data_IF_215828468300
#
_entry.id   IF_215828468300
#
_cell.length_a   1.000
_cell.length_b   1.000
_cell.length_c   1.000
_cell.angle_alpha   90.00
_cell.angle_beta   90.00
_cell.angle_gamma   90.00
#
_symmetry.space_group_name_H-M   'P 1'
#
loop_
_entity.id
_entity.type
_entity.pdbx_description
1 polymer ?
#
# COMPACT_ATOMS: atom_id res chain seq x y z
N UNK A 1 -67.52 2.18 25.93
CA UNK A 1 -66.78 2.55 24.79
C UNK A 1 -65.03 2.35 25.11
N UNK A 2 -64.20 1.16 23.86
CA UNK A 2 -63.29 0.93 24.32
C UNK A 2 -62.59 2.02 23.25
N UNK A 3 -61.58 2.37 23.94
CA UNK A 3 -60.77 3.21 23.00
C UNK A 3 -59.50 2.29 22.03
N UNK A 4 -59.34 2.13 20.82
CA UNK A 4 -58.17 2.03 20.00
C UNK A 4 -56.75 2.45 20.03
N UNK A 5 -56.09 2.79 20.71
CA UNK A 5 -54.86 3.06 20.09
C UNK A 5 -54.13 2.51 19.17
N UNK A 6 -54.20 2.98 18.29
CA UNK A 6 -53.32 2.61 17.13
C UNK A 6 -52.04 3.19 17.10
N UNK A 7 -50.65 1.97 17.55
CA UNK A 7 -49.10 2.58 17.38
C UNK A 7 -49.03 2.16 15.91
N UNK A 8 -48.47 3.68 15.38
CA UNK A 8 -47.88 3.47 14.32
C UNK A 8 -46.07 3.46 14.25
N UNK A 9 -45.84 1.98 13.94
CA UNK A 9 -44.31 1.71 13.81
C UNK A 9 -43.46 3.04 12.87
N UNK A 10 -43.36 3.58 12.98
CA UNK A 10 -42.03 3.88 11.92
C UNK A 10 -40.74 3.10 11.98
N UNK A 11 -40.70 2.62 10.88
CA UNK A 11 -39.56 1.82 10.30
C UNK A 11 -38.56 2.85 10.03
N UNK A 12 -37.45 3.49 10.74
CA UNK A 12 -36.44 3.90 10.40
C UNK A 12 -35.65 3.11 9.26
N UNK A 13 -36.13 4.01 7.51
CA UNK A 13 -34.94 3.39 6.84
C UNK A 13 -33.52 3.78 6.91
N UNK A 14 -32.46 3.57 7.52
CA UNK A 14 -31.29 3.71 7.58
C UNK A 14 -30.77 3.59 6.15
N UNK A 15 -29.72 4.45 5.42
CA UNK A 15 -29.67 4.82 4.41
C UNK A 15 -28.33 3.89 4.02
N UNK A 16 -28.17 2.92 2.89
CA UNK A 16 -27.32 2.21 3.11
C UNK A 16 -26.14 3.02 2.11
N UNK A 17 -25.74 4.42 2.42
CA UNK A 17 -25.13 5.28 0.85
C UNK A 17 -23.91 5.23 2.00
N UNK A 18 -23.36 4.90 3.03
CA UNK A 18 -22.37 5.26 3.93
C UNK A 18 -20.74 4.06 3.41
N UNK A 19 -21.52 3.21 2.65
CA UNK A 19 -20.24 1.64 2.48
C UNK A 19 -19.43 2.22 1.19
N UNK A 20 -20.64 2.72 0.18
CA UNK A 20 -20.65 2.88 -1.49
C UNK A 20 -19.80 4.23 -1.58
N UNK A 21 -19.89 5.20 -0.58
CA UNK A 21 -18.82 6.37 -0.81
C UNK A 21 -17.71 6.32 -0.44
N UNK A 22 -17.81 5.48 0.47
CA UNK A 22 -16.35 5.33 1.14
C UNK A 22 -15.48 4.57 0.48
N UNK A 23 -16.22 3.54 0.07
CA UNK A 23 -14.94 2.41 -1.14
C UNK A 23 -14.58 3.46 -2.84
N UNK A 24 -15.91 4.25 -3.03
CA UNK A 24 -15.22 5.33 -4.23
C UNK A 24 -14.11 6.10 -3.98
N UNK A 25 -13.91 6.83 -2.90
CA UNK A 25 -13.20 7.88 -1.96
C UNK A 25 -11.69 6.95 -1.66
N UNK A 26 -11.86 5.99 -1.34
CA UNK A 26 -10.78 4.87 -1.31
C UNK A 26 -10.31 4.32 -2.30
N UNK A 27 -10.89 4.00 -3.40
CA UNK A 27 -10.53 3.32 -4.55
C UNK A 27 -10.23 5.04 -5.53
N UNK A 28 -10.11 6.21 -5.33
CA UNK A 28 -9.70 7.40 -5.57
C UNK A 28 -8.28 7.72 -5.17
N UNK A 29 -8.35 7.40 -3.80
CA UNK A 29 -7.03 7.91 -3.10
C UNK A 29 -5.81 6.43 -3.89
N UNK A 30 -6.05 5.35 -3.65
CA UNK A 30 -5.29 4.42 -4.00
C UNK A 30 -4.89 4.38 -4.89
N UNK A 31 -5.69 4.58 -6.10
CA UNK A 31 -5.14 4.80 -7.50
C UNK A 31 -3.70 6.31 -7.43
N UNK A 32 -3.95 7.14 -6.69
CA UNK A 32 -3.02 8.54 -7.16
C UNK A 32 -1.93 7.52 -7.42
N UNK A 33 -1.10 6.30 -6.64
CA UNK A 33 0.25 6.08 -6.68
C UNK A 33 0.61 5.38 -8.25
N UNK A 34 -0.62 5.38 -8.91
CA UNK A 34 0.19 4.56 -10.19
C UNK A 34 0.10 5.31 -11.22
N UNK A 35 0.96 4.71 -12.49
CA UNK A 35 1.19 5.72 -13.18
C UNK A 35 -0.03 5.99 -13.98
N UNK A 36 -0.71 7.31 -14.50
CA UNK A 36 -1.67 7.62 -15.11
C UNK A 36 -2.18 6.52 -15.63
N UNK A 37 -1.46 6.02 -16.99
CA UNK A 37 -1.43 5.36 -17.97
C UNK A 37 -2.77 3.77 -17.42
N UNK A 38 -1.98 3.56 -16.25
CA UNK A 38 -2.02 2.69 -15.56
C UNK A 38 -3.23 2.54 -14.56
N UNK A 39 -3.73 3.62 -13.98
CA UNK A 39 -4.27 3.84 -12.97
C UNK A 39 -6.64 3.50 -13.37
N UNK A 40 -6.41 3.61 -14.33
CA UNK A 40 -7.78 3.15 -14.76
C UNK A 40 -8.34 1.34 -14.79
N UNK A 41 -7.23 0.90 -15.11
CA UNK A 41 -7.19 -0.60 -15.36
C UNK A 41 -6.14 -1.78 -14.38
N UNK A 42 -5.71 -0.62 -13.36
CA UNK A 42 -5.43 -1.19 -11.75
C UNK A 42 -6.66 -1.57 -10.74
N UNK A 43 -6.35 -3.18 -10.34
CA UNK A 43 -7.29 -3.64 -9.82
C UNK A 43 -6.63 -2.34 -8.23
N UNK A 44 -7.95 -2.96 -7.12
CA UNK A 44 -7.92 -1.97 -5.90
C UNK A 44 -8.39 -2.90 -4.59
N UNK A 45 -7.59 -2.86 -3.35
CA UNK A 45 -7.75 -3.22 -2.55
C UNK A 45 -7.68 -2.84 -1.24
N UNK A 46 -8.78 -3.40 -0.55
CA UNK A 46 -8.66 -2.69 0.83
C UNK A 46 -7.90 -3.69 1.75
N UNK A 47 -6.62 -3.30 2.58
CA UNK A 47 -6.28 -4.15 3.65
C UNK A 47 -6.78 -3.83 4.83
N UNK A 48 -6.77 -4.98 5.54
CA UNK A 48 -7.88 -5.32 7.20
C UNK A 48 -6.47 -5.27 8.21
N UNK A 49 -6.55 -4.74 9.19
CA UNK A 49 -5.32 -4.93 10.23
C UNK A 49 -4.50 -5.87 10.34
N UNK A 50 -5.41 -7.52 10.24
CA UNK A 50 -4.61 -8.59 10.18
C UNK A 50 -3.95 -9.05 8.89
N UNK A 51 -3.76 -7.96 8.01
CA UNK A 51 -3.21 -8.21 6.34
C UNK A 51 -4.25 -9.14 5.52
N UNK A 52 -5.49 -9.19 5.92
CA UNK A 52 -6.64 -9.83 4.91
C UNK A 52 -6.83 -8.76 4.08
N UNK A 53 -7.48 -9.11 2.65
CA UNK A 53 -8.07 -8.05 1.83
C UNK A 53 -9.56 -8.23 1.30
N UNK A 54 -9.92 -7.04 0.87
CA UNK A 54 -11.28 -7.29 0.32
C UNK A 54 -10.68 -6.28 -1.26
N UNK A 55 -11.33 -7.07 -2.28
CA UNK A 55 -11.25 -6.76 -3.57
C UNK A 55 -12.29 -5.35 -3.53
N UNK A 56 -11.95 -4.08 -3.41
CA UNK A 56 -13.01 -2.86 -4.14
C UNK A 56 -13.17 -2.88 -5.46
N UNK A 57 -12.02 -3.46 -6.43
CA UNK A 57 -12.36 -2.99 -8.22
C UNK A 57 -11.33 -3.89 -8.59
N UNK A 58 -11.95 -4.42 -9.52
CA UNK A 58 -11.14 -5.36 -10.25
C UNK A 58 -10.27 -4.48 -11.18
N UNK A 59 -9.52 -5.73 -11.62
CA UNK A 59 -7.91 -4.60 -12.51
C UNK A 59 -8.06 -5.65 -13.99
N UNK A 60 -7.39 -5.07 -15.03
CA UNK A 60 -6.82 -5.82 -16.11
C UNK A 60 -5.62 -5.75 -16.50
N UNK A 61 -4.52 -5.20 -15.65
CA UNK A 61 -3.24 -4.39 -16.21
C UNK A 61 -1.97 -5.74 -15.11
N UNK A 62 -2.60 -5.91 -14.33
CA UNK A 62 -2.08 -7.00 -13.07
C UNK A 62 -1.53 -5.70 -12.23
N UNK A 63 -1.46 -4.97 -12.10
CA UNK A 63 -1.24 -3.23 -11.40
C UNK A 63 -2.50 -3.58 -10.23
N UNK A 64 -2.42 -3.92 -8.87
CA UNK A 64 -2.99 -3.40 -7.49
C UNK A 64 -2.35 -2.31 -7.16
N UNK A 65 -3.34 -1.33 -6.44
CA UNK A 65 -3.24 -0.41 -5.79
C UNK A 65 -3.97 -0.56 -4.18
N UNK A 66 -3.37 -0.18 -3.15
CA UNK A 66 -4.31 0.10 -1.98
C UNK A 66 -4.03 1.31 -1.17
N UNK A 67 -4.70 1.91 -0.40
CA UNK A 67 -4.53 3.17 0.77
C UNK A 67 -3.52 2.55 1.83
N UNK A 68 -2.76 3.65 2.75
CA UNK A 68 -1.94 3.10 3.43
C UNK A 68 -2.00 4.03 4.54
N UNK A 69 -2.66 4.86 4.34
CA UNK A 69 -3.41 6.46 5.35
C UNK A 69 -3.73 6.08 6.76
N UNK A 70 -3.81 4.88 6.62
CA UNK A 70 -4.31 4.42 8.04
C UNK A 70 -3.47 3.68 9.08
N UNK A 71 -2.11 3.29 8.33
CA UNK A 71 -0.78 2.96 9.14
C UNK A 71 -0.60 3.96 9.90
N UNK A 72 -0.08 3.57 11.36
CA UNK A 72 0.65 4.91 12.10
C UNK A 72 1.85 5.35 11.97
N UNK A 73 1.84 6.61 12.12
CA UNK A 73 2.64 7.66 11.60
C UNK A 73 2.99 8.03 10.18
N UNK A 74 1.48 7.78 9.24
CA UNK A 74 0.93 8.53 7.67
C UNK A 74 0.27 9.58 8.54
N UNK A 75 0.37 10.39 7.33
CA UNK A 75 -0.79 10.79 7.09
C UNK A 75 -1.67 10.53 5.37
N UNK A 76 -0.62 11.12 4.58
CA UNK A 76 -1.89 10.54 3.34
C UNK A 76 -0.22 9.77 2.97
N UNK A 77 -1.08 8.50 2.30
CA UNK A 77 0.13 7.51 1.93
C UNK A 77 -0.96 6.39 0.79
N UNK A 78 -0.20 6.31 -0.67
CA UNK A 78 -0.86 5.17 -1.58
C UNK A 78 0.23 4.91 -2.00
N UNK A 79 0.19 2.90 -2.55
CA UNK A 79 0.67 2.47 -2.77
C UNK A 79 0.28 1.34 -3.64
N UNK A 80 1.13 1.44 -4.81
CA UNK A 80 0.84 0.62 -5.96
C UNK A 80 2.21 -0.58 -6.41
N UNK A 81 2.06 -2.10 -6.57
CA UNK A 81 2.32 -2.76 -7.45
C UNK A 81 1.52 -3.98 -7.99
N UNK A 82 2.35 -5.03 -8.55
CA UNK A 82 1.95 -6.21 -9.35
C UNK A 82 0.75 -7.02 -8.04
N UNK A 83 0.08 -7.71 -8.70
CA UNK A 83 -0.86 -8.30 -8.17
C UNK A 83 -0.17 -9.75 -7.05
N UNK A 84 0.96 -10.20 -7.73
CA UNK A 84 1.39 -11.35 -7.24
C UNK A 84 2.55 -10.80 -5.66
N UNK A 85 2.46 -9.26 -5.62
CA UNK A 85 2.88 -8.88 -4.37
C UNK A 85 2.42 -8.73 -3.07
N UNK A 86 0.54 -9.12 -3.15
CA UNK A 86 -0.57 -9.05 -2.45
C UNK A 86 0.20 -9.81 -1.14
N UNK A 87 0.62 -11.09 -0.82
CA UNK A 87 0.98 -11.49 0.52
C UNK A 87 1.85 -10.68 0.86
N UNK A 88 2.93 -10.04 0.59
CA UNK A 88 4.17 -9.19 0.96
C UNK A 88 3.40 -8.16 1.41
N UNK A 89 2.41 -7.24 1.02
CA UNK A 89 1.67 -6.06 1.09
C UNK A 89 0.72 -6.57 2.22
N UNK A 90 -0.02 -6.96 2.28
CA UNK A 90 -0.49 -7.34 3.36
C UNK A 90 0.33 -8.06 4.72
N UNK A 91 1.42 -8.95 4.81
CA UNK A 91 2.10 -8.94 5.55
C UNK A 91 2.72 -7.21 6.39
N UNK A 92 2.78 -6.05 5.24
CA UNK A 92 3.75 -5.21 5.78
C UNK A 92 2.72 -4.56 6.17
N UNK A 93 1.25 -4.61 5.75
CA UNK A 93 0.21 -3.69 6.20
C UNK A 93 -0.23 -4.14 7.93
N UNK A 94 0.03 -5.39 8.00
CA UNK A 94 -0.26 -6.20 9.18
C UNK A 94 1.03 -6.04 10.11
N UNK A 95 2.31 -5.56 9.84
CA UNK A 95 3.15 -4.97 10.77
C UNK A 95 2.92 -4.07 10.92
N UNK A 96 2.53 -2.76 10.53
CA UNK A 96 2.36 -1.68 10.60
C UNK A 96 1.67 -1.18 11.65
N UNK A 97 0.38 -2.05 11.26
CA UNK A 97 -0.74 -2.04 12.35
C UNK A 97 -0.98 -2.99 14.04
N UNK A 98 0.08 -3.33 13.54
CA UNK A 98 0.84 -4.06 15.31
C UNK A 98 1.72 -3.21 15.90
N UNK A 99 2.44 -2.03 15.23
CA UNK A 99 3.45 -1.38 15.77
C UNK A 99 3.03 -0.28 15.99
N UNK A 100 3.41 0.04 17.57
CA UNK A 100 3.30 1.77 18.13
C UNK A 100 3.95 2.74 17.12
N UNK A 101 5.39 2.33 16.90
CA UNK A 101 5.74 3.34 15.83
C UNK A 101 6.80 2.68 14.94
N UNK A 102 7.83 3.45 14.34
CA UNK A 102 8.37 2.93 13.22
C UNK A 102 9.60 2.01 13.30
N UNK A 103 10.06 1.91 14.66
CA UNK A 103 10.85 1.41 15.28
C UNK A 103 10.64 -0.04 15.41
N UNK A 104 9.56 0.00 16.25
CA UNK A 104 8.76 -0.96 16.16
C UNK A 104 8.79 -2.25 15.13
N UNK A 105 7.87 -1.14 13.88
CA UNK A 105 7.58 -2.01 12.77
C UNK A 105 8.97 -2.68 12.13
N UNK A 106 10.34 -2.10 12.55
CA UNK A 106 11.11 -2.33 11.61
C UNK A 106 11.86 -3.70 12.35
N UNK A 107 11.64 -3.33 13.80
CA UNK A 107 11.92 -4.79 14.48
C UNK A 107 11.29 -5.83 14.36
N UNK A 108 9.86 -5.73 14.00
CA UNK A 108 9.35 -6.83 13.65
C UNK A 108 9.60 -7.34 12.63
N UNK A 109 10.04 -6.32 10.93
CA UNK A 109 10.60 -6.91 10.07
C UNK A 109 11.68 -7.29 9.88
N UNK A 110 12.88 -7.03 10.91
CA UNK A 110 14.17 -8.01 11.03
C UNK A 110 13.79 -9.35 11.40
N UNK A 111 12.54 -9.25 12.70
CA UNK A 111 12.28 -10.81 13.02
C UNK A 111 11.95 -11.65 11.54
N UNK A 112 10.40 -11.14 11.37
CA UNK A 112 10.90 -11.81 10.02
C UNK A 112 11.65 -12.39 9.20
N UNK A 113 12.25 -11.65 8.71
CA UNK A 113 13.56 -11.84 7.75
C UNK A 113 14.25 -12.82 8.16
N UNK A 114 14.92 -12.77 9.81
CA UNK A 114 15.37 -13.80 10.76
C UNK A 114 14.97 -15.21 10.53
N UNK A 115 13.92 -15.20 10.69
CA UNK A 115 12.99 -16.43 11.16
C UNK A 115 12.12 -16.90 9.93
N UNK A 116 12.68 -16.11 8.85
CA UNK A 116 12.11 -16.75 7.28
C UNK A 116 10.82 -16.56 6.93
N UNK A 117 10.20 -16.09 8.00
CA UNK A 117 8.52 -16.13 8.06
C UNK A 117 8.03 -14.58 6.84
N UNK A 118 9.53 -13.98 6.55
CA UNK A 118 9.15 -13.06 5.35
C UNK A 118 8.92 -12.79 4.23
N UNK A 119 7.62 -12.62 3.59
CA UNK A 119 7.29 -12.94 2.52
C UNK A 119 8.18 -11.90 1.38
N UNK A 120 8.53 -13.14 0.35
CA UNK A 120 9.48 -12.16 -0.56
C UNK A 120 8.59 -11.67 -1.51
N UNK A 121 9.20 -10.33 -2.32
CA UNK A 121 7.95 -9.65 -3.41
C UNK A 121 8.89 -10.68 -4.77
N UNK A 122 7.85 -10.31 -5.54
CA UNK A 122 8.30 -10.92 -7.29
C UNK A 122 9.27 -9.86 -7.78
N UNK A 123 10.70 -10.73 -8.01
CA UNK A 123 11.38 -10.45 -8.41
C UNK A 123 11.38 -9.41 -9.84
N UNK A 124 11.57 -8.50 -9.82
CA UNK A 124 11.49 -7.65 -10.89
C UNK A 124 10.00 -6.87 -11.09
N UNK A 125 9.41 -6.86 -9.84
CA UNK A 125 8.15 -6.36 -9.82
C UNK A 125 8.71 -4.69 -9.10
N UNK A 126 7.24 -4.21 -9.71
CA UNK A 126 7.95 -2.70 -9.53
C UNK A 126 6.58 -1.78 -8.18
N UNK A 127 7.27 -1.28 -7.60
CA UNK A 127 6.47 -0.74 -6.51
C UNK A 127 6.51 1.18 -6.59
N UNK A 128 5.22 1.90 -6.39
CA UNK A 128 4.70 2.87 -6.81
C UNK A 128 4.31 3.64 -5.13
N UNK A 129 4.83 4.27 -4.69
CA UNK A 129 4.98 5.05 -3.84
C UNK A 129 4.35 6.36 -3.54
N UNK A 130 3.11 7.03 -3.29
CA UNK A 130 2.53 8.27 -3.21
C UNK A 130 2.44 8.60 -1.56
N UNK A 131 3.06 9.54 -1.35
CA UNK A 131 3.13 10.38 0.30
C UNK A 131 3.16 11.84 0.09
N UNK A 132 2.25 12.24 1.18
CA UNK A 132 1.91 13.20 1.43
C UNK A 132 1.46 14.18 3.23
N UNK A 133 1.49 15.25 3.46
CA UNK A 133 0.79 15.53 4.94
C UNK A 133 -0.61 15.55 4.38
N UNK A 134 -1.14 15.17 3.23
CA UNK A 134 -2.84 14.74 3.06
C UNK A 134 -2.50 14.93 1.64
N UNK A 135 -4.07 14.13 1.28
CA UNK A 135 -4.43 14.12 -0.61
C UNK A 135 -3.65 15.14 -1.26
N UNK A 136 -4.15 16.18 -0.75
CA UNK A 136 -3.83 17.22 -1.85
C UNK A 136 -2.28 17.92 -2.34
N UNK A 137 -1.58 18.05 -0.74
CA UNK A 137 -0.17 17.92 -0.79
C UNK A 137 0.50 16.52 -1.60
N UNK A 138 -0.01 15.62 -1.70
CA UNK A 138 0.68 14.25 -2.33
C UNK A 138 -0.16 14.50 -3.53
N UNK A 139 -0.84 15.49 -4.66
CA UNK A 139 -1.21 15.18 -5.77
C UNK A 139 0.07 16.36 -6.43
N UNK A 140 0.91 16.57 -6.01
CA UNK A 140 1.93 17.61 -6.44
C UNK A 140 3.73 16.53 -6.39
N UNK A 141 2.99 15.71 -5.75
CA UNK A 141 4.28 14.66 -4.95
C UNK A 141 4.53 14.04 -6.55
N UNK A 142 6.22 13.48 -6.85
CA UNK A 142 6.29 12.43 -7.83
C UNK A 142 5.93 11.37 -6.90
N UNK A 143 5.72 9.95 -7.65
CA UNK A 143 5.55 8.90 -6.61
C UNK A 143 7.04 8.44 -6.52
N UNK A 144 6.98 7.46 -5.53
CA UNK A 144 8.57 7.09 -5.18
C UNK A 144 8.59 5.74 -5.78
N UNK A 145 9.57 5.12 -6.57
CA UNK A 145 9.19 4.00 -7.48
C UNK A 145 10.42 3.35 -6.83
N UNK A 146 10.33 1.71 -6.69
CA UNK A 146 11.49 0.96 -6.48
C UNK A 146 11.10 -0.54 -7.36
N UNK A 147 12.14 -0.97 -8.14
CA UNK A 147 11.76 -2.33 -8.05
C UNK A 147 12.60 -3.59 -7.34
N UNK A 148 11.56 -4.33 -6.64
CA UNK A 148 12.34 -5.44 -6.02
C UNK A 148 13.16 -6.27 -6.82
N UNK A 149 14.20 -6.59 -5.95
CA UNK A 149 15.14 -7.79 -6.36
C UNK A 149 15.58 -8.00 -5.08
N UNK A 150 15.04 -9.10 -4.54
CA UNK A 150 15.50 -9.84 -3.64
C UNK A 150 16.59 -10.73 -3.32
N UNK A 151 17.20 -10.45 -2.50
CA UNK A 151 18.35 -11.55 -2.06
C UNK A 151 19.66 -11.02 -2.90
N UNK A 152 19.31 -9.69 -3.85
CA UNK A 152 20.34 -9.32 -4.37
C UNK A 152 21.26 -8.22 -3.83
N UNK A 153 22.80 -8.81 -4.47
CA UNK A 153 23.84 -7.28 -3.51
C UNK A 153 24.32 -6.65 -4.89
N UNK A 154 25.06 -5.50 -3.97
CA UNK A 154 25.34 -4.82 -5.26
C UNK A 154 26.66 -5.53 -6.54
N UNK A 155 27.16 -6.69 -5.87
CA UNK A 155 27.90 -7.65 -6.25
C UNK A 155 27.32 -8.30 -7.44
N UNK A 156 26.23 -8.68 -7.05
CA UNK A 156 25.42 -10.22 -8.44
C UNK A 156 24.08 -8.81 -9.33
N UNK A 157 24.20 -7.61 -9.44
CA UNK A 157 23.44 -6.88 -9.93
C UNK A 157 24.24 -5.26 -10.66
N UNK A 158 25.48 -4.96 -9.72
CA UNK A 158 26.05 -3.83 -10.74
C UNK A 158 25.78 -2.75 -10.06
N UNK A 159 25.03 -2.44 -9.62
CA UNK A 159 24.68 -1.07 -8.18
C UNK A 159 24.88 -0.86 -7.17
N UNK A 160 25.61 0.64 -7.13
CA UNK A 160 26.39 1.18 -5.72
C UNK A 160 25.17 0.54 -4.57
N UNK A 161 25.51 0.14 -3.68
CA UNK A 161 24.95 0.37 -1.97
C UNK A 161 24.83 1.53 -1.64
N UNK A 162 25.23 2.14 -1.77
CA UNK A 162 25.07 3.77 -1.57
C UNK A 162 24.52 4.68 -2.54
N UNK A 163 23.81 5.94 -2.12
CA UNK A 163 22.77 6.91 -3.69
C UNK A 163 22.09 7.77 -2.28
N UNK A 164 22.24 9.04 -3.39
CA UNK A 164 21.30 10.10 -2.95
C UNK A 164 20.35 10.06 -4.26
N UNK A 165 19.23 10.79 -3.90
CA UNK A 165 18.23 11.60 -4.92
C UNK A 165 18.86 12.65 -5.84
N UNK A 166 19.08 12.14 -6.79
CA UNK A 166 19.39 13.51 -8.24
C UNK A 166 21.24 13.44 -8.26
N UNK A 167 22.03 12.53 -7.21
CA UNK A 167 23.21 12.96 -8.00
C UNK A 167 23.78 11.01 -8.21
N UNK A 168 23.23 10.42 -7.60
CA UNK A 168 24.08 9.02 -7.79
C UNK A 168 23.60 8.12 -8.77
N UNK A 169 22.27 8.59 -9.57
CA UNK A 169 21.34 7.87 -10.40
C UNK A 169 21.09 6.57 -9.41
N UNK A 170 20.71 5.16 -9.81
CA UNK A 170 19.92 4.69 -9.04
C UNK A 170 20.68 3.53 -8.22
N UNK A 171 20.67 3.02 -7.00
CA UNK A 171 21.11 2.02 -5.95
C UNK A 171 20.64 1.15 -5.31
N UNK A 172 21.14 0.02 -5.00
CA UNK A 172 20.91 -1.05 -3.95
C UNK A 172 20.12 -0.62 -2.45
N UNK A 173 19.20 -0.91 -2.16
CA UNK A 173 19.31 -0.40 -0.45
C UNK A 173 18.56 -2.59 0.10
N UNK A 174 18.62 -2.04 1.35
CA UNK A 174 18.47 -3.45 2.03
C UNK A 174 18.77 -4.87 1.02
N UNK A 175 20.34 -4.15 0.47
CA UNK A 175 21.08 -6.18 0.03
C UNK A 175 21.20 -6.97 0.67
N UNK A 176 20.89 -8.24 -0.11
CA UNK A 176 20.93 -9.43 0.78
C UNK A 176 19.85 -9.75 1.51
N UNK A 177 18.80 -9.11 1.38
CA UNK A 177 17.83 -9.27 2.38
C UNK A 177 16.63 -9.46 1.33
N UNK A 178 15.47 -10.13 1.79
CA UNK A 178 14.05 -10.17 1.16
C UNK A 178 13.70 -8.64 0.82
N UNK A 179 14.00 -7.72 1.21
CA UNK A 179 13.42 -6.76 1.35
C UNK A 179 14.62 -5.61 0.23
N UNK A 180 15.75 -6.23 -0.72
CA UNK A 180 16.40 -5.51 -1.21
C UNK A 180 15.79 -5.17 -2.29
N UNK A 181 16.16 -3.81 -2.93
CA UNK A 181 15.29 -3.39 -4.17
C UNK A 181 16.33 -1.83 -4.51
N UNK A 182 15.56 -1.81 -5.93
CA UNK A 182 16.43 -0.64 -6.51
C UNK A 182 15.43 0.75 -6.18
N UNK A 183 16.18 1.62 -5.60
CA UNK A 183 15.92 2.96 -5.99
C UNK A 183 16.29 4.04 -6.96
N UNK A 184 14.91 3.88 -7.53
CA UNK A 184 14.91 5.06 -9.25
C UNK A 184 14.61 6.27 -8.69
N UNK A 185 15.75 7.09 -8.90
CA UNK A 185 15.04 8.80 -8.69
C UNK A 185 14.48 9.22 -9.52
N UNK A 186 13.28 9.50 -9.03
CA UNK A 186 12.29 10.60 -9.80
C UNK A 186 13.04 11.40 -10.48
N UNK A 187 11.88 12.08 -11.60
CA UNK A 187 12.19 13.37 -12.38
C UNK A 187 11.26 14.16 -11.72
#
# INVERSE_FOLDING_TARGET
>A
MKRFVVVLSLLAAFPVYTHAQSATEEIARAVMAAPPALAADAAVVRLSDDGSREMLRDGTNGLVCYDRSNEPGRDFSAQCTSMGNLARAGQNHQVWMSSANAEEARAMFASQENDGSREAPVFGSVWYTLAGSDQASASTNTSHITIAVPFSTSDTIGFPSEGSYGESGSWIMEAGTSNAHLMIPGR
#
